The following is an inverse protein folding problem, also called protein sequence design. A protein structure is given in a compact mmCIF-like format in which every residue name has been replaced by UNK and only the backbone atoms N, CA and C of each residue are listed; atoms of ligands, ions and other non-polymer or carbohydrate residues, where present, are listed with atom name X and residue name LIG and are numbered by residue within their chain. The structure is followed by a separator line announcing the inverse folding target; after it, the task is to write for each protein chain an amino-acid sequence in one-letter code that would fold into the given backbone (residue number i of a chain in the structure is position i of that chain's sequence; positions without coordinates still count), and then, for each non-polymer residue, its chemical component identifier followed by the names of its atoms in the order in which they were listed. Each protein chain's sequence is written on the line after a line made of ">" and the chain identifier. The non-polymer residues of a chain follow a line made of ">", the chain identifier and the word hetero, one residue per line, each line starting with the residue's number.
data_IF_816212100638
#
_entry.id   IF_816212100638
#
_cell.length_a   1.000
_cell.length_b   1.000
_cell.length_c   1.000
_cell.angle_alpha   90.00
_cell.angle_beta   90.00
_cell.angle_gamma   90.00
#
_symmetry.space_group_name_H-M   'P 1'
#
loop_
_entity.id
_entity.type
_entity.pdbx_description
1 polymer ?
#
# COMPACT_ATOMS: atom_id res chain seq x y z
N UNK A 1 2.91 17.06 -10.21
CA UNK A 1 3.71 16.79 -11.73
C UNK A 1 2.46 17.23 -12.81
N UNK A 2 2.68 17.79 -14.08
CA UNK A 2 1.70 17.46 -15.26
C UNK A 2 2.49 16.40 -16.21
N UNK A 3 1.25 15.93 -16.80
CA UNK A 3 1.47 14.79 -17.39
C UNK A 3 2.50 14.43 -18.14
N UNK A 4 2.89 16.41 -18.88
CA UNK A 4 3.99 16.06 -19.97
C UNK A 4 5.35 16.63 -19.30
N UNK A 5 5.29 16.70 -17.79
CA UNK A 5 6.92 16.45 -16.97
C UNK A 5 6.82 15.20 -16.65
N UNK A 6 6.17 14.03 -16.67
CA UNK A 6 6.11 12.65 -16.25
C UNK A 6 6.57 12.20 -17.74
N UNK A 7 5.93 12.18 -18.52
CA UNK A 7 6.20 11.65 -20.07
C UNK A 7 7.88 12.11 -20.19
N UNK A 8 7.90 13.43 -20.39
CA UNK A 8 10.11 13.92 -20.37
C UNK A 8 10.54 12.87 -19.64
N UNK A 9 10.08 12.60 -18.51
CA UNK A 9 10.86 11.79 -17.31
C UNK A 9 11.03 10.45 -18.13
N UNK A 10 10.25 9.66 -18.22
CA UNK A 10 9.68 8.31 -18.49
C UNK A 10 11.04 8.25 -19.73
N UNK A 11 10.98 8.83 -21.02
CA UNK A 11 11.52 9.31 -22.05
C UNK A 11 13.27 9.18 -21.62
N UNK A 12 13.65 10.17 -20.85
CA UNK A 12 15.10 10.14 -20.23
C UNK A 12 15.95 8.61 -19.85
N UNK A 13 14.76 8.20 -18.80
CA UNK A 13 14.95 7.02 -18.12
C UNK A 13 15.48 5.85 -19.37
N UNK A 14 14.72 6.26 -19.97
CA UNK A 14 14.56 4.89 -20.92
C UNK A 14 15.66 4.77 -21.72
N UNK A 15 16.14 6.48 -22.84
CA UNK A 15 17.34 6.65 -23.33
C UNK A 15 18.46 7.05 -22.46
N UNK A 16 18.41 7.28 -21.52
CA UNK A 16 19.72 7.81 -20.50
C UNK A 16 20.47 6.74 -19.90
N UNK A 17 19.14 5.52 -19.64
CA UNK A 17 19.65 4.48 -18.29
C UNK A 17 19.05 3.23 -18.94
N UNK A 18 18.45 3.00 -19.65
CA UNK A 18 17.60 1.18 -20.22
C UNK A 18 16.80 1.01 -19.09
N UNK A 19 16.34 1.78 -18.63
CA UNK A 19 15.47 1.06 -17.05
C UNK A 19 14.22 1.45 -18.51
N UNK A 20 13.29 -0.34 -17.83
CA UNK A 20 12.37 -0.47 -18.21
C UNK A 20 11.12 -0.88 -17.53
N UNK A 21 11.16 -0.04 -16.40
CA UNK A 21 9.85 0.19 -15.24
C UNK A 21 10.73 0.98 -14.36
N UNK A 22 9.55 1.80 -13.60
CA UNK A 22 9.37 2.22 -12.37
C UNK A 22 8.40 1.95 -10.90
N UNK A 23 9.01 2.00 -10.11
CA UNK A 23 8.38 2.17 -8.34
C UNK A 23 7.57 3.47 -8.10
N UNK A 24 6.69 3.45 -8.16
CA UNK A 24 6.04 4.45 -7.74
C UNK A 24 5.63 4.88 -6.17
N UNK A 25 6.46 6.19 -5.54
CA UNK A 25 6.03 6.55 -4.20
C UNK A 25 5.66 7.34 -4.23
N UNK A 26 3.99 7.01 -3.84
CA UNK A 26 2.92 8.09 -3.80
C UNK A 26 2.49 8.11 -2.38
N UNK A 27 1.95 8.84 -1.63
CA UNK A 27 1.37 8.18 -0.30
C UNK A 27 0.36 8.50 -0.51
N UNK A 28 -0.25 8.68 -1.56
CA UNK A 28 -1.98 8.05 -1.94
C UNK A 28 -2.03 8.34 -3.11
N UNK A 29 -1.55 6.99 -3.95
CA UNK A 29 -1.83 6.94 -5.50
C UNK A 29 -3.17 6.61 -5.69
N UNK A 30 -4.08 6.90 -6.55
CA UNK A 30 -5.71 6.40 -6.85
C UNK A 30 -6.41 7.59 -6.42
N UNK A 31 -5.83 8.62 -5.37
CA UNK A 31 -6.67 9.30 -4.64
C UNK A 31 -7.79 10.35 -5.71
N UNK A 32 -6.52 10.51 -6.70
CA UNK A 32 -7.54 10.89 -8.48
C UNK A 32 -7.24 9.79 -9.34
N UNK A 33 -8.68 9.60 -9.46
CA UNK A 33 -9.01 8.41 -10.59
C UNK A 33 -8.46 9.08 -12.02
N UNK A 34 -8.72 10.16 -12.82
CA UNK A 34 -8.50 10.70 -13.09
C UNK A 34 -6.89 10.63 -13.95
N UNK A 35 -5.90 11.32 -12.70
CA UNK A 35 -5.01 11.02 -13.48
C UNK A 35 -3.89 9.46 -13.36
N UNK A 36 -4.33 9.53 -12.42
CA UNK A 36 -4.29 7.46 -12.50
C UNK A 36 -4.51 6.75 -13.68
N UNK A 37 -5.65 7.50 -14.28
CA UNK A 37 -5.55 6.43 -15.72
C UNK A 37 -4.61 7.39 -16.73
N UNK A 38 -4.53 8.57 -16.96
CA UNK A 38 -3.47 9.76 -17.69
C UNK A 38 -1.90 8.76 -17.71
N UNK A 39 -1.60 8.68 -16.03
CA UNK A 39 -0.40 7.51 -15.96
C UNK A 39 -0.54 6.52 -16.54
N UNK A 40 -1.17 5.54 -16.61
CA UNK A 40 -1.28 4.60 -17.21
C UNK A 40 -1.27 4.23 -18.26
N UNK A 41 -1.97 5.44 -19.02
CA UNK A 41 -2.02 5.21 -20.57
C UNK A 41 -0.28 5.96 -20.97
N UNK A 42 0.60 6.71 -20.14
CA UNK A 42 1.44 7.16 -20.34
C UNK A 42 2.46 6.01 -20.61
N UNK A 43 2.42 5.16 -19.55
CA UNK A 43 3.27 4.05 -19.27
C UNK A 43 2.99 3.16 -20.28
N UNK A 44 1.79 2.28 -20.89
CA UNK A 44 1.27 2.12 -21.95
C UNK A 44 1.94 2.41 -23.10
N UNK A 45 1.87 3.90 -23.91
CA UNK A 45 2.24 4.56 -24.43
C UNK A 45 3.65 4.42 -24.91
N UNK A 46 4.59 4.59 -23.87
CA UNK A 46 6.26 4.51 -23.82
C UNK A 46 6.54 2.55 -23.28
N UNK A 47 5.80 1.63 -23.58
CA UNK A 47 5.84 0.23 -23.17
C UNK A 47 6.59 0.13 -21.40
N UNK A 48 6.43 0.66 -20.61
CA UNK A 48 6.99 0.93 -19.53
C UNK A 48 6.05 0.32 -18.38
N UNK A 49 7.00 -0.63 -17.67
CA UNK A 49 5.97 -0.96 -16.56
C UNK A 49 6.29 -0.47 -15.53
N UNK A 50 5.28 -1.17 -14.11
CA UNK A 50 5.02 0.23 -13.27
C UNK A 50 4.37 -0.38 -11.96
N UNK A 51 4.86 -0.11 -10.97
CA UNK A 51 3.86 -0.46 -9.99
C UNK A 51 3.86 0.72 -8.81
N UNK A 52 2.94 1.03 -7.75
CA UNK A 52 2.57 2.23 -6.63
C UNK A 52 2.86 1.08 -5.83
N UNK A 53 3.10 1.78 -4.88
CA UNK A 53 3.11 1.52 -3.00
C UNK A 53 2.70 2.61 -2.32
N UNK A 54 2.31 2.16 -1.14
CA UNK A 54 1.79 3.13 -0.38
C UNK A 54 0.07 3.45 -0.82
N UNK A 55 -0.74 2.79 -1.55
CA UNK A 55 -1.75 2.40 -1.57
C UNK A 55 -2.95 2.25 -0.77
N UNK A 56 -3.83 3.08 -0.79
CA UNK A 56 -4.91 2.83 0.60
C UNK A 56 -5.96 1.83 -0.62
N UNK A 57 -6.24 1.18 0.31
CA UNK A 57 -7.07 -0.30 -0.39
C UNK A 57 -8.78 0.40 -0.62
N UNK A 58 -9.04 1.32 -0.29
CA UNK A 58 -10.05 1.98 -0.82
C UNK A 58 -10.18 2.84 -2.02
N UNK A 59 -9.02 3.08 -2.26
CA UNK A 59 -8.45 3.98 -3.19
C UNK A 59 -8.39 3.43 -5.24
N UNK A 60 -8.63 1.93 -5.19
CA UNK A 60 -8.86 1.16 -6.48
C UNK A 60 -10.22 0.68 -6.78
N UNK A 61 -10.94 0.55 -7.51
CA UNK A 61 -11.85 -0.29 -7.95
C UNK A 61 -11.08 -1.46 -8.45
N UNK A 62 -12.08 -2.74 -8.70
CA UNK A 62 -11.63 -3.98 -9.91
C UNK A 62 -11.26 -3.36 -11.15
N UNK A 63 -12.30 -2.26 -11.41
CA UNK A 63 -12.47 -1.68 -12.62
C UNK A 63 -10.93 -1.07 -13.16
N UNK A 64 -10.64 0.00 -12.06
CA UNK A 64 -8.87 0.62 -11.59
C UNK A 64 -8.39 -0.32 -12.07
N UNK A 65 -7.77 -1.13 -11.06
CA UNK A 65 -7.12 -2.10 -11.48
C UNK A 65 -7.22 -3.20 -12.24
N UNK A 66 -8.04 -3.46 -13.13
CA UNK A 66 -8.26 -3.93 -14.56
C UNK A 66 -7.45 -2.90 -15.43
N UNK A 67 -8.03 -2.00 -15.33
CA UNK A 67 -7.25 -0.42 -16.75
C UNK A 67 -6.20 -0.44 -16.08
N UNK A 68 -5.27 -0.86 -15.10
CA UNK A 68 -3.84 -0.48 -14.89
C UNK A 68 -3.28 -1.59 -15.11
N UNK A 69 -3.63 -2.49 -15.07
CA UNK A 69 -3.14 -3.93 -15.54
C UNK A 69 -2.57 -4.08 -16.96
N UNK A 70 -3.82 -3.87 -17.96
CA UNK A 70 -3.95 -3.82 -19.12
C UNK A 70 -3.37 -2.65 -19.33
N UNK A 71 -2.67 -1.93 -18.56
CA UNK A 71 -1.52 -0.51 -19.07
C UNK A 71 -0.19 -0.57 -18.27
N UNK A 72 0.25 -2.10 -18.50
CA UNK A 72 1.53 -2.23 -18.07
C UNK A 72 1.87 -2.45 -16.06
N UNK A 73 0.62 -2.44 -15.53
CA UNK A 73 1.18 -2.17 -13.98
C UNK A 73 1.17 -3.70 -13.78
N UNK A 74 2.61 -3.93 -13.33
CA UNK A 74 2.78 -5.35 -12.35
C UNK A 74 2.20 -5.76 -11.27
N UNK A 75 2.51 -4.84 -10.58
CA UNK A 75 2.07 -5.08 -9.30
C UNK A 75 1.16 -3.76 -8.65
N UNK A 76 0.76 -4.04 -7.21
CA UNK A 76 0.13 -2.98 -6.54
C UNK A 76 1.01 -3.26 -5.16
N UNK A 77 1.20 -2.21 -4.37
CA UNK A 77 1.15 -2.78 -2.46
C UNK A 77 0.34 -1.55 -1.79
N UNK A 78 -0.45 -2.27 -1.54
CA UNK A 78 -1.26 -1.38 -0.22
C UNK A 78 -1.01 -1.50 1.15
N UNK A 79 -1.02 0.20 1.76
CA UNK A 79 -1.23 0.04 3.39
C UNK A 79 -2.43 -0.50 3.78
N UNK A 80 -2.63 -1.78 4.01
CA UNK A 80 -3.54 -2.14 4.98
C UNK A 80 -3.36 -1.73 6.60
N UNK A 81 -1.85 -1.72 7.39
CA UNK A 81 -1.95 -1.36 8.49
C UNK A 81 -2.15 -2.63 9.67
N UNK A 82 -3.02 -2.97 9.93
CA UNK A 82 -3.58 -3.95 10.84
C UNK A 82 -4.64 -5.08 10.74
N UNK A 83 -4.48 -6.39 11.00
CA UNK A 83 -5.63 -6.90 10.45
C UNK A 83 -6.66 -7.35 11.61
N UNK A 84 -6.74 -6.56 12.66
CA UNK A 84 -7.85 -6.72 14.02
C UNK A 84 -8.54 -5.08 13.43
N UNK A 85 -10.04 -5.18 13.75
CA UNK A 85 -10.63 -3.83 13.81
C UNK A 85 -10.68 -2.95 14.36
N UNK A 86 -10.30 -3.30 15.83
CA UNK A 86 -10.09 -2.53 16.61
C UNK A 86 -8.98 -1.67 16.37
N UNK A 87 -7.75 -2.17 15.79
CA UNK A 87 -6.59 -1.34 15.90
C UNK A 87 -6.31 -0.61 13.99
N UNK A 88 -7.51 -1.07 13.47
CA UNK A 88 -7.76 0.11 11.98
C UNK A 88 -8.24 1.02 12.72
N UNK A 89 -9.52 0.88 13.76
CA UNK A 89 -10.21 1.99 14.41
C UNK A 89 -9.40 3.17 14.90
N UNK A 90 -8.74 2.79 15.87
CA UNK A 90 -7.65 3.36 16.63
C UNK A 90 -6.88 4.02 15.79
N UNK A 91 -6.27 3.48 14.72
CA UNK A 91 -5.55 4.09 13.66
C UNK A 91 -6.54 5.18 12.31
N UNK A 92 -7.34 5.54 13.09
CA UNK A 92 -8.39 6.53 12.02
C UNK A 92 -8.44 5.91 10.54
N UNK A 93 -8.47 4.53 10.39
CA UNK A 93 -8.03 3.80 8.32
C UNK A 93 -9.59 4.39 8.10
N UNK A 94 -10.29 4.15 8.18
CA UNK A 94 -11.80 4.67 7.84
C UNK A 94 -11.84 3.66 6.56
N UNK A 95 -11.27 1.82 6.88
CA UNK A 95 -11.99 0.98 6.39
C UNK A 95 -12.37 -0.20 7.21
N UNK A 96 -12.59 -0.91 6.71
CA UNK A 96 -12.27 -2.78 7.18
C UNK A 96 -11.49 -3.45 6.84
N UNK A 97 -12.09 -4.20 7.44
CA UNK A 97 -10.83 -5.92 7.35
C UNK A 97 -11.79 -6.62 5.85
N UNK A 98 -13.15 -6.32 5.60
CA UNK A 98 -13.67 -6.34 4.65
C UNK A 98 -13.23 -5.79 3.11
N UNK A 99 -12.98 -4.47 3.34
CA UNK A 99 -12.35 -3.91 2.56
C UNK A 99 -11.30 -4.22 2.08
N UNK A 100 -9.94 -4.43 3.14
CA UNK A 100 -8.62 -5.19 2.80
C UNK A 100 -8.95 -6.13 1.64
N UNK A 101 -9.88 -7.38 2.33
CA UNK A 101 -10.12 -8.39 1.93
C UNK A 101 -11.04 -8.37 0.42
N UNK A 102 -11.41 -7.29 -0.05
CA UNK A 102 -11.70 -7.00 -0.98
C UNK A 102 -10.93 -6.61 -2.25
N UNK A 103 -9.89 -5.52 -1.84
CA UNK A 103 -8.98 -4.98 -2.45
C UNK A 103 -8.17 -6.02 -2.86
N UNK A 104 -7.19 -7.31 -2.25
CA UNK A 104 -6.40 -7.98 -2.31
C UNK A 104 -7.42 -9.28 -3.32
N UNK A 105 -8.97 -9.24 -3.19
CA UNK A 105 -9.43 -10.35 -4.24
C UNK A 105 -9.15 -9.71 -5.50
N UNK A 106 -9.53 -8.55 -5.28
CA UNK A 106 -9.49 -8.00 -6.90
C UNK A 106 -8.50 -8.13 -7.39
N UNK A 107 -7.32 -8.08 -6.83
CA UNK A 107 -5.77 -8.47 -7.08
C UNK A 107 -5.80 -9.12 -7.46
N UNK A 108 -6.16 -10.65 -7.05
CA UNK A 108 -5.97 -12.06 -7.25
C UNK A 108 -6.99 -12.16 -8.25
N UNK A 109 -8.60 -11.85 -8.72
CA UNK A 109 -9.40 -11.45 -9.72
C UNK A 109 -8.83 -11.28 -11.21
N UNK A 110 -8.19 -10.02 -11.07
CA UNK A 110 -7.63 -9.46 -12.40
C UNK A 110 -5.94 -9.92 -12.59
N UNK A 111 -5.30 -10.57 -11.57
CA UNK A 111 -3.77 -11.05 -12.01
C UNK A 111 -2.56 -10.22 -11.26
N UNK A 112 -3.28 -9.02 -10.87
CA UNK A 112 -2.11 -8.38 -10.40
C UNK A 112 -1.48 -8.74 -9.07
N UNK A 113 -0.26 -8.21 -9.21
CA UNK A 113 0.43 -9.07 -7.98
C UNK A 113 0.32 -8.10 -6.78
N UNK A 114 0.50 -8.78 -5.97
CA UNK A 114 0.27 -8.10 -4.75
C UNK A 114 0.36 -8.65 -3.22
N UNK A 115 1.29 -8.14 -2.81
CA UNK A 115 1.91 -8.69 -1.31
C UNK A 115 1.08 -8.13 0.17
N UNK A 116 -0.07 -8.84 0.90
CA UNK A 116 -0.60 -8.11 1.75
C UNK A 116 0.77 -7.61 2.89
N UNK A 117 1.65 -6.82 2.61
CA UNK A 117 2.85 -6.66 3.87
C UNK A 117 2.03 -5.01 4.14
N UNK A 118 2.72 -4.71 5.71
CA UNK A 118 2.80 -3.35 5.92
C UNK A 118 1.83 -3.48 7.28
N UNK A 119 1.83 -4.57 8.20
CA UNK A 119 1.72 -4.80 9.43
C UNK A 119 2.24 -3.81 9.94
N UNK A 120 1.79 -3.11 11.45
CA UNK A 120 2.61 -1.96 11.92
C UNK A 120 2.02 -2.69 13.46
N UNK A 121 3.09 -2.75 14.33
CA UNK A 121 3.30 -3.09 15.68
C UNK A 121 3.48 -2.20 16.69
N UNK A 122 3.09 -2.11 18.12
CA UNK A 122 3.45 -0.63 18.91
C UNK A 122 2.71 0.11 19.31
N UNK A 123 1.32 -0.16 18.45
CA UNK A 123 0.26 1.01 17.99
C UNK A 123 -0.32 1.08 19.94
N UNK A 124 -0.94 2.42 20.27
CA UNK A 124 -1.32 1.98 21.90
C UNK A 124 -2.69 1.34 21.84
N UNK A 125 -3.15 0.68 22.66
CA UNK A 125 -4.29 0.02 22.56
C UNK A 125 -4.42 -1.12 22.00
N UNK A 126 -2.86 -1.77 21.42
CA UNK A 126 -2.24 -3.13 21.03
C UNK A 126 -2.61 -4.20 22.23
N UNK A 127 -3.06 -5.26 21.72
CA UNK A 127 -2.97 -6.60 23.33
C UNK A 127 -2.54 -7.79 22.05
N UNK A 128 -2.37 -8.75 23.09
CA UNK A 128 -1.84 -10.01 22.75
C UNK A 128 -3.06 -10.52 21.47
N UNK A 129 -4.55 -10.48 21.85
CA UNK A 129 -5.91 -10.92 21.21
C UNK A 129 -6.00 -9.76 19.72
N UNK A 130 -5.53 -8.40 19.64
CA UNK A 130 -5.20 -7.85 18.37
C UNK A 130 -4.47 -8.55 17.05
N UNK A 131 -2.88 -8.69 17.80
CA UNK A 131 -1.77 -9.35 17.22
C UNK A 131 -1.95 -11.08 16.73
N UNK A 132 -2.81 -11.57 17.55
CA UNK A 132 -3.76 -13.23 16.60
C UNK A 132 -4.17 -12.93 15.88
N UNK A 133 -5.32 -11.52 16.01
CA UNK A 133 -6.60 -11.50 14.99
C UNK A 133 -5.36 -10.97 13.40
N UNK A 134 -4.97 -10.11 14.21
CA UNK A 134 -4.08 -9.35 12.62
C UNK A 134 -3.36 -10.56 11.39
N UNK A 135 -2.74 -11.72 13.14
CA UNK A 135 -1.61 -13.11 12.27
C UNK A 135 -2.74 -13.64 11.49
N UNK A 136 -3.80 -14.03 12.09
CA UNK A 136 -5.06 -14.99 11.08
C UNK A 136 -5.41 -13.94 10.10
N UNK A 137 -5.49 -13.15 10.25
CA UNK A 137 -6.14 -12.09 8.78
C UNK A 137 -5.21 -12.34 8.01
N UNK A 138 -3.96 -12.25 8.18
CA UNK A 138 -2.60 -11.73 7.29
C UNK A 138 -2.58 -13.18 6.52
N UNK A 139 -2.91 -14.48 7.39
CA UNK A 139 -2.58 -15.62 7.13
C UNK A 139 -3.93 -16.07 5.77
N UNK A 140 -5.01 -15.42 6.06
CA UNK A 140 -6.31 -15.46 4.88
C UNK A 140 -5.82 -14.83 3.95
N UNK A 141 -5.44 -14.06 3.79
CA UNK A 141 -5.34 -12.93 2.71
C UNK A 141 -3.83 -13.88 2.03
N UNK A 142 -2.69 -14.22 2.36
CA UNK A 142 -1.79 -15.38 1.87
C UNK A 142 -2.14 -16.39 1.17
N UNK A 143 -3.29 -17.07 1.93
CA UNK A 143 -4.05 -18.48 1.63
C UNK A 143 -4.95 -18.02 0.23
N UNK A 144 -5.22 -16.78 0.39
CA UNK A 144 -6.45 -16.40 -0.58
C UNK A 144 -5.05 -15.88 -2.53
N UNK A 145 -4.08 -15.39 -1.62
CA UNK A 145 -3.30 -14.82 -3.10
C UNK A 145 -2.57 -16.19 -3.55
N UNK A 146 -2.32 -17.32 -2.77
CA UNK A 146 -1.36 -18.53 -2.78
C UNK A 146 -0.28 -18.33 -2.75
N UNK A 147 0.23 -17.42 -1.97
CA UNK A 147 1.43 -17.37 -1.17
C UNK A 147 1.74 -18.64 -0.75
N UNK A 148 3.11 -19.05 0.05
CA UNK A 148 3.10 -20.23 0.68
C UNK A 148 4.07 -19.14 2.14
N UNK A 149 4.25 -19.87 3.00
CA UNK A 149 5.09 -19.43 4.45
C UNK A 149 5.99 -19.11 4.25
N UNK A 150 7.28 -19.29 3.05
CA UNK A 150 8.38 -18.47 2.61
C UNK A 150 8.28 -17.49 2.29
N UNK A 151 6.74 -16.54 1.69
CA UNK A 151 6.94 -15.16 1.59
C UNK A 151 6.86 -14.71 1.96
N UNK A 152 8.71 -13.86 2.22
CA UNK A 152 9.24 -12.78 3.31
C UNK A 152 7.76 -11.55 3.65
N UNK A 153 7.99 -11.69 4.80
CA UNK A 153 7.14 -11.08 5.45
C UNK A 153 7.84 -9.94 6.75
N UNK A 154 7.99 -8.76 6.25
CA UNK A 154 8.64 -7.56 7.41
C UNK A 154 7.59 -7.15 7.96
N UNK A 155 7.27 -6.81 9.16
CA UNK A 155 6.61 -6.33 10.09
C UNK A 155 7.12 -4.71 10.62
N UNK A 156 6.69 -4.29 10.45
CA UNK A 156 7.25 -3.15 10.83
C UNK A 156 6.93 -2.45 12.25
N UNK A 157 7.41 -1.69 13.14
CA UNK A 157 7.18 -1.06 14.60
C UNK A 157 6.72 0.04 14.23
N UNK A 158 6.06 0.65 14.93
CA UNK A 158 5.46 2.13 14.70
C UNK A 158 6.70 2.75 15.30
N UNK A 159 6.65 4.04 15.33
CA UNK A 159 7.64 5.20 15.45
C UNK A 159 6.79 6.17 15.60
N UNK A 160 7.41 6.77 16.83
CA UNK A 160 6.40 8.21 17.11
C UNK A 160 7.94 9.33 16.98
N UNK A 161 7.36 10.02 15.92
CA UNK A 161 8.08 10.62 15.10
C UNK A 161 7.45 12.45 15.76
N UNK A 162 8.25 13.22 16.01
CA UNK A 162 8.17 14.51 16.55
C UNK A 162 7.08 15.26 15.96
N UNK A 163 6.11 16.19 16.74
CA UNK A 163 4.84 16.51 16.44
C UNK A 163 3.63 15.64 15.32
N UNK A 164 3.43 14.42 15.82
CA UNK A 164 2.61 13.37 15.52
C UNK A 164 1.83 13.24 16.39
N UNK A 165 0.27 12.97 17.12
CA UNK A 165 -0.13 12.65 18.22
C UNK A 165 0.40 11.45 19.22
N UNK A 166 0.95 10.69 18.09
CA UNK A 166 1.44 9.73 19.15
C UNK A 166 2.70 9.70 19.84
N UNK A 167 3.65 10.78 19.01
CA UNK A 167 4.76 11.39 19.99
C UNK A 167 4.32 12.06 20.89
N UNK A 168 3.36 12.98 21.09
CA UNK A 168 3.22 13.52 22.08
C UNK A 168 2.34 12.68 23.34
N UNK A 169 1.71 11.26 22.86
CA UNK A 169 1.42 10.65 23.60
C UNK A 169 2.01 9.82 23.88
N UNK A 170 3.20 9.34 23.61
CA UNK A 170 4.42 9.07 24.12
C UNK A 170 5.59 9.39 25.59
N UNK A 171 5.33 10.72 25.32
CA UNK A 171 5.60 12.19 26.11
C UNK A 171 4.98 12.28 27.44
N UNK A 172 3.34 11.98 27.42
CA UNK A 172 2.50 11.98 28.08
C UNK A 172 2.47 11.09 29.12
N UNK A 173 2.64 9.92 28.62
CA UNK A 173 3.18 8.68 29.32
C UNK A 173 4.45 8.19 29.97
N UNK A 174 5.23 9.49 29.29
CA UNK A 174 7.23 9.51 29.97
C UNK A 174 8.25 8.05 29.17
N UNK A 175 7.38 8.15 28.25
CA UNK A 175 7.99 6.91 27.79
C UNK A 175 9.25 7.51 26.59
N UNK A 176 8.58 8.72 26.37
CA UNK A 176 9.90 9.82 25.34
C UNK A 176 9.96 11.12 26.53
N UNK A 177 11.26 11.33 27.24
CA UNK A 177 11.43 12.33 27.32
C UNK A 177 10.79 13.90 27.06
N UNK A 178 10.81 14.37 28.20
CA UNK A 178 10.45 15.99 27.59
C UNK A 178 11.65 16.64 27.18
N UNK A 179 11.98 16.91 25.49
CA UNK A 179 13.03 18.05 25.03
C UNK A 179 12.85 19.16 25.54
#
# INVERSE_FOLDING_TARGET
>A
YQAHDIESHIIDLKEKYNVGGVMIIDQNFGSNRKQGYEFARLMKKHDFFWFPIGVRVVSTSYEDLKFYYEHNMLAIRYGFENGSQQMLDIMEKKYTKEDVYNAISNCKKVGVSTVPVGLLFGMPGETEETIKESAAFTASLWYLMGYDWNTFYNPTWVIAIPGTPLYEYCQQIGVIGKT
#
